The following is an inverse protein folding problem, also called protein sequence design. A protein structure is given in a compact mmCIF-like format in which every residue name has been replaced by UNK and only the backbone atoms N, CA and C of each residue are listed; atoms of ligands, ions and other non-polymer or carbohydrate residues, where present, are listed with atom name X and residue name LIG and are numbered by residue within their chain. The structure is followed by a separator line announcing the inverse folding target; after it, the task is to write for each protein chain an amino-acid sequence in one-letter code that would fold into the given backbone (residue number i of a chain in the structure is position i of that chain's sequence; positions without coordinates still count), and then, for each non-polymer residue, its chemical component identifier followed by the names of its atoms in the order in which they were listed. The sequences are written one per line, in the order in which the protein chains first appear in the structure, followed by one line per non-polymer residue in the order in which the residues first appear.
data_IF_047720850161
#
_entry.id   IF_047720850161
#
_cell.length_a   1.000
_cell.length_b   1.000
_cell.length_c   1.000
_cell.angle_alpha   90.00
_cell.angle_beta   90.00
_cell.angle_gamma   90.00
#
_symmetry.space_group_name_H-M   'P 1'
#
loop_
_entity.id
_entity.type
_entity.pdbx_description
1 polymer ?
#
# COMPACT_ATOMS: atom_id res chain seq x y z
N UNK A 1 -1.44 18.06 -22.10
CA UNK A 1 -0.59 18.26 -23.05
C UNK A 1 0.84 18.81 -22.19
N UNK A 2 1.71 18.25 -22.63
CA UNK A 2 3.22 18.68 -22.07
C UNK A 2 3.73 20.32 -22.32
N UNK A 3 3.66 20.74 -21.21
CA UNK A 3 4.06 22.13 -21.65
C UNK A 3 5.98 22.32 -21.89
N UNK A 4 5.79 22.96 -23.00
CA UNK A 4 6.87 22.77 -23.68
C UNK A 4 7.55 24.28 -23.88
N UNK A 5 8.67 24.43 -23.67
CA UNK A 5 9.14 26.10 -23.90
C UNK A 5 9.24 26.37 -25.29
N UNK A 6 8.68 27.40 -25.51
CA UNK A 6 8.69 28.00 -26.69
C UNK A 6 9.56 28.57 -27.48
N UNK A 7 11.02 28.66 -26.77
CA UNK A 7 12.41 28.77 -27.69
C UNK A 7 13.13 27.89 -27.91
N UNK A 8 13.13 26.35 -26.80
CA UNK A 8 14.40 25.17 -26.83
C UNK A 8 13.07 24.15 -27.86
N UNK A 9 11.88 24.09 -27.11
CA UNK A 9 11.12 23.14 -27.62
C UNK A 9 11.59 21.90 -26.48
N UNK A 10 12.06 21.92 -25.77
CA UNK A 10 11.63 21.09 -24.40
C UNK A 10 10.87 21.36 -23.51
N UNK A 11 11.34 20.46 -22.12
CA UNK A 11 10.53 20.57 -21.05
C UNK A 11 10.86 21.55 -20.34
N UNK A 12 10.52 22.56 -19.86
CA UNK A 12 11.52 23.43 -18.69
C UNK A 12 11.74 22.95 -17.68
N UNK A 13 12.99 23.37 -16.94
CA UNK A 13 13.17 23.05 -15.45
C UNK A 13 12.56 24.20 -14.47
N UNK A 14 12.47 25.18 -15.18
CA UNK A 14 11.57 26.95 -14.53
C UNK A 14 11.03 27.53 -15.02
N UNK A 15 9.53 26.74 -15.59
CA UNK A 15 8.64 27.47 -16.18
C UNK A 15 8.37 28.67 -15.76
N UNK A 16 8.46 29.63 -16.66
CA UNK A 16 7.47 30.89 -16.56
C UNK A 16 6.99 31.23 -17.86
N UNK A 17 5.32 32.24 -17.49
CA UNK A 17 4.69 32.74 -18.87
C UNK A 17 4.55 34.04 -19.11
N UNK A 18 4.68 34.08 -20.22
CA UNK A 18 4.52 35.81 -20.44
C UNK A 18 2.99 36.12 -20.72
N UNK A 19 2.83 37.16 -20.24
CA UNK A 19 1.53 37.58 -19.82
C UNK A 19 0.75 38.19 -21.36
N UNK A 20 1.71 39.01 -22.16
CA UNK A 20 2.40 39.15 -23.44
C UNK A 20 1.34 38.05 -24.87
N UNK A 21 2.39 36.85 -24.77
CA UNK A 21 1.96 36.22 -25.43
C UNK A 21 1.05 35.00 -25.00
N UNK A 22 1.01 34.82 -23.85
CA UNK A 22 0.71 33.58 -23.39
C UNK A 22 1.36 32.10 -23.64
N UNK A 23 2.96 32.30 -23.70
CA UNK A 23 3.75 31.61 -24.21
C UNK A 23 4.40 30.93 -22.77
N UNK A 24 5.10 29.58 -22.97
CA UNK A 24 6.01 29.18 -21.96
C UNK A 24 6.96 29.26 -22.36
N UNK A 25 8.11 29.35 -21.20
CA UNK A 25 9.27 29.16 -21.63
C UNK A 25 10.05 28.82 -20.21
N UNK A 26 11.22 28.63 -20.31
CA UNK A 26 12.46 28.15 -19.36
C UNK A 26 12.72 29.60 -18.71
N UNK A 27 12.73 30.05 -17.69
CA UNK A 27 12.89 31.22 -17.19
C UNK A 27 14.50 31.52 -17.90
N UNK A 28 15.77 30.78 -17.45
CA UNK A 28 16.82 31.24 -17.81
C UNK A 28 17.08 31.56 -19.61
N UNK A 29 16.52 31.19 -20.54
CA UNK A 29 15.94 31.18 -21.77
C UNK A 29 15.65 32.75 -22.03
N UNK A 30 14.35 32.60 -21.28
CA UNK A 30 13.66 33.93 -22.22
C UNK A 30 14.21 35.14 -21.72
N UNK A 31 14.88 35.20 -19.87
CA UNK A 31 15.56 36.52 -19.37
C UNK A 31 16.90 36.73 -20.55
N UNK A 32 17.24 35.76 -21.17
CA UNK A 32 18.36 36.29 -21.59
C UNK A 32 18.02 36.66 -23.32
N UNK A 33 16.58 36.44 -23.56
CA UNK A 33 15.82 36.99 -24.81
C UNK A 33 15.61 38.25 -24.74
N UNK A 34 14.97 38.33 -23.59
CA UNK A 34 14.52 39.93 -22.94
C UNK A 34 15.67 40.78 -22.88
N UNK A 35 16.75 40.69 -22.01
CA UNK A 35 18.02 41.38 -22.20
C UNK A 35 18.52 41.88 -23.57
N UNK A 36 18.36 40.60 -24.29
CA UNK A 36 19.25 41.39 -25.48
C UNK A 36 17.87 41.68 -26.21
N UNK A 37 16.76 41.71 -26.44
CA UNK A 37 15.99 42.37 -27.39
C UNK A 37 14.55 43.35 -26.65
N UNK A 38 14.17 43.41 -25.49
CA UNK A 38 13.32 44.24 -24.71
C UNK A 38 12.06 43.41 -25.50
N UNK A 39 11.62 42.73 -25.81
CA UNK A 39 10.44 41.51 -26.75
C UNK A 39 10.25 40.45 -26.45
N UNK A 40 8.92 40.38 -26.53
CA UNK A 40 8.18 38.80 -26.42
C UNK A 40 8.99 38.15 -27.57
N UNK A 41 9.50 36.72 -27.79
CA UNK A 41 9.77 36.31 -28.85
C UNK A 41 8.80 35.76 -29.49
N UNK A 42 7.43 35.36 -29.53
CA UNK A 42 6.24 34.83 -29.96
C UNK A 42 5.34 35.46 -30.00
N UNK A 43 5.43 37.02 -29.43
CA UNK A 43 4.39 37.98 -30.28
C UNK A 43 5.45 39.30 -30.55
N UNK A 44 6.08 39.51 -30.51
CA UNK A 44 6.74 40.78 -30.83
C UNK A 44 7.10 42.11 -30.24
N UNK A 45 5.71 41.73 -28.96
CA UNK A 45 5.42 43.13 -28.16
C UNK A 45 6.32 43.43 -26.82
N UNK A 46 6.39 44.55 -26.54
CA UNK A 46 7.87 44.89 -25.51
C UNK A 46 7.26 43.84 -24.16
N UNK A 47 8.40 43.57 -23.44
CA UNK A 47 8.40 42.52 -22.36
C UNK A 47 9.44 42.38 -21.46
N UNK A 48 9.29 43.14 -20.26
CA UNK A 48 10.49 43.25 -19.42
C UNK A 48 10.45 41.76 -18.20
N UNK A 49 11.39 41.41 -17.95
CA UNK A 49 11.84 40.65 -16.54
C UNK A 49 10.72 39.89 -15.34
N UNK A 50 10.54 41.47 -15.10
CA UNK A 50 9.50 41.48 -14.32
C UNK A 50 8.12 41.22 -14.58
N UNK A 51 7.77 41.24 -15.49
CA UNK A 51 6.75 40.74 -16.38
C UNK A 51 6.52 39.63 -15.99
N UNK A 52 7.24 38.76 -15.96
CA UNK A 52 7.62 36.94 -16.29
C UNK A 52 6.57 36.35 -14.80
N UNK A 53 5.61 35.56 -15.29
CA UNK A 53 5.08 35.22 -14.18
C UNK A 53 5.28 33.92 -13.75
N UNK A 54 5.58 33.45 -12.37
CA UNK A 54 5.89 32.01 -12.46
C UNK A 54 5.48 31.23 -12.34
N UNK A 55 5.31 30.12 -13.25
CA UNK A 55 4.30 29.06 -13.15
C UNK A 55 4.61 28.46 -11.91
N UNK A 56 4.20 28.68 -11.00
CA UNK A 56 4.02 28.17 -9.26
C UNK A 56 3.50 26.16 -9.87
N UNK A 57 4.22 25.57 -9.13
CA UNK A 57 4.13 24.15 -8.83
C UNK A 57 2.79 24.33 -8.06
N UNK A 58 1.83 24.45 -8.86
CA UNK A 58 0.78 24.10 -8.14
C UNK A 58 0.74 22.32 -8.49
N UNK A 59 0.96 21.68 -7.34
CA UNK A 59 1.33 20.09 -7.30
C UNK A 59 0.17 19.50 -8.15
N UNK A 60 0.30 18.86 -9.01
CA UNK A 60 -0.06 17.89 -10.13
C UNK A 60 -1.58 18.25 -10.19
N UNK A 61 -2.21 19.28 -10.73
CA UNK A 61 -2.84 18.97 -11.73
C UNK A 61 -2.62 18.54 -12.58
N UNK A 62 -2.44 17.09 -12.78
CA UNK A 62 -2.23 16.05 -13.56
C UNK A 62 -3.80 15.96 -14.34
N UNK A 63 -4.17 16.16 -15.73
CA UNK A 63 -5.66 16.72 -16.25
C UNK A 63 -6.29 15.17 -16.10
N UNK A 64 -6.76 14.56 -15.01
CA UNK A 64 -7.75 14.01 -15.10
C UNK A 64 -8.84 14.18 -15.98
N UNK A 65 -8.69 13.06 -16.87
CA UNK A 65 -10.19 12.30 -17.97
C UNK A 65 -10.96 12.26 -16.56
N UNK A 66 -11.79 12.77 -15.98
CA UNK A 66 -12.83 12.64 -15.44
C UNK A 66 -13.70 11.76 -15.57
N UNK A 67 -13.27 10.42 -16.42
CA UNK A 67 -13.96 9.53 -16.57
C UNK A 67 -12.92 8.34 -16.42
N UNK A 68 -13.58 7.55 -15.27
CA UNK A 68 -13.04 6.33 -15.13
C UNK A 68 -12.77 5.82 -16.25
N UNK A 69 -11.45 4.98 -16.33
CA UNK A 69 -11.10 4.15 -17.88
C UNK A 69 -12.04 2.98 -17.79
N UNK A 70 -12.64 2.38 -17.28
CA UNK A 70 -13.42 1.31 -16.99
C UNK A 70 -12.86 0.48 -16.85
N UNK A 71 -13.23 -0.85 -16.11
CA UNK A 71 -12.39 -2.47 -16.46
C UNK A 71 -12.68 -2.42 -17.75
N UNK A 72 -12.20 -2.47 -18.67
CA UNK A 72 -12.29 -2.97 -20.43
C UNK A 72 -12.21 -4.26 -20.39
N UNK A 73 -12.88 -4.91 -21.54
CA UNK A 73 -13.11 -6.21 -21.60
C UNK A 73 -11.26 -6.73 -21.11
N UNK A 74 -10.34 -6.33 -21.97
CA UNK A 74 -8.87 -6.55 -22.30
C UNK A 74 -8.44 -7.21 -20.40
N UNK A 75 -9.03 -5.94 -19.81
CA UNK A 75 -8.86 -5.92 -18.11
C UNK A 75 -9.07 -7.13 -17.65
N UNK A 76 -10.55 -7.36 -17.79
CA UNK A 76 -11.08 -8.56 -17.54
C UNK A 76 -10.84 -10.38 -17.68
N UNK A 77 -10.15 -9.92 -18.72
CA UNK A 77 -9.72 -10.49 -19.43
C UNK A 77 -8.55 -11.03 -18.42
N UNK A 78 -7.38 -9.91 -18.57
CA UNK A 78 -6.06 -10.49 -17.72
C UNK A 78 -6.38 -11.00 -16.86
N UNK A 79 -7.58 -10.17 -16.04
CA UNK A 79 -7.67 -10.70 -14.23
C UNK A 79 -8.26 -12.16 -14.45
N UNK A 80 -9.41 -12.37 -15.54
CA UNK A 80 -9.61 -13.95 -15.41
C UNK A 80 -8.60 -15.03 -15.33
N UNK A 81 -7.79 -14.56 -16.79
CA UNK A 81 -6.66 -15.51 -17.16
C UNK A 81 -6.08 -15.92 -15.86
N UNK A 82 -5.07 -14.75 -15.32
CA UNK A 82 -4.45 -14.85 -14.00
C UNK A 82 -5.48 -15.60 -12.71
N UNK A 83 -6.29 -15.38 -12.61
CA UNK A 83 -6.57 -16.23 -11.44
C UNK A 83 -7.27 -17.72 -12.12
N UNK A 84 -7.57 -18.20 -13.01
CA UNK A 84 -7.11 -19.55 -13.66
C UNK A 84 -6.01 -19.76 -13.15
N UNK A 85 -5.10 -19.49 -13.76
CA UNK A 85 -3.53 -19.97 -13.85
C UNK A 85 -3.48 -20.17 -11.87
N UNK A 86 -3.24 -18.88 -10.68
CA UNK A 86 -3.68 -19.34 -9.69
C UNK A 86 -4.28 -19.86 -9.02
N UNK A 87 -5.53 -20.06 -9.23
CA UNK A 87 -6.02 -21.30 -8.91
C UNK A 87 -6.05 -22.99 -9.28
N UNK A 88 -5.29 -22.96 -10.68
CA UNK A 88 -4.95 -24.35 -10.67
C UNK A 88 -3.25 -24.12 -9.79
N UNK A 89 -2.18 -23.66 -9.68
CA UNK A 89 -1.40 -23.57 -8.84
C UNK A 89 -1.94 -24.13 -7.53
N UNK A 90 -2.70 -23.17 -6.99
CA UNK A 90 -3.05 -23.47 -5.36
C UNK A 90 -3.88 -25.37 -5.62
N UNK A 91 -4.66 -25.43 -7.03
CA UNK A 91 -5.38 -26.99 -6.86
C UNK A 91 -4.12 -27.92 -6.59
N UNK A 92 -2.52 -27.38 -7.52
CA UNK A 92 -1.65 -27.92 -7.68
C UNK A 92 -0.82 -28.43 -6.37
N UNK A 93 -0.56 -27.36 -5.87
CA UNK A 93 0.06 -27.36 -4.44
C UNK A 93 -0.96 -28.25 -3.33
N UNK A 94 -2.14 -28.09 -3.28
CA UNK A 94 -3.17 -28.73 -2.80
C UNK A 94 -2.44 -28.34 -1.13
N UNK A 95 -2.75 -29.60 -0.08
CA UNK A 95 -2.32 -29.16 1.11
C UNK A 95 -0.92 -29.82 1.19
N UNK A 96 0.27 -29.42 0.29
CA UNK A 96 1.13 -29.67 0.58
C UNK A 96 1.86 -28.20 0.75
N UNK A 97 2.82 -28.72 1.95
CA UNK A 97 4.17 -27.37 2.66
C UNK A 97 4.73 -27.54 2.13
N UNK A 98 5.57 -26.27 1.51
CA UNK A 98 6.66 -25.95 1.19
C UNK A 98 8.11 -26.67 1.73
N UNK A 99 7.97 -27.39 1.09
CA UNK A 99 9.42 -28.30 1.80
C UNK A 99 10.59 -27.46 2.68
N UNK A 100 11.42 -26.41 2.30
CA UNK A 100 11.91 -25.10 2.25
C UNK A 100 10.96 -24.18 3.76
N UNK A 101 9.96 -24.77 4.03
CA UNK A 101 8.91 -23.62 5.39
C UNK A 101 9.95 -23.67 6.78
N UNK A 102 10.22 -22.64 7.27
CA UNK A 102 10.56 -22.97 8.20
C UNK A 102 9.38 -23.93 9.64
N UNK A 103 9.98 -25.10 10.23
CA UNK A 103 9.03 -25.77 10.99
C UNK A 103 8.23 -25.21 12.46
N UNK A 104 7.19 -25.37 12.73
CA UNK A 104 6.50 -25.13 14.16
C UNK A 104 7.49 -25.06 15.39
N UNK A 105 8.82 -25.49 15.15
CA UNK A 105 9.67 -25.74 16.22
C UNK A 105 10.98 -24.72 15.96
N UNK A 106 11.05 -24.67 15.05
CA UNK A 106 11.92 -23.23 14.42
C UNK A 106 11.13 -22.19 15.14
N UNK A 107 9.86 -22.04 14.52
CA UNK A 107 9.13 -20.68 15.08
C UNK A 107 9.11 -20.56 16.58
N UNK A 108 8.90 -21.30 17.19
CA UNK A 108 8.80 -21.76 18.41
C UNK A 108 10.17 -20.95 19.28
N UNK A 109 11.31 -21.69 18.79
CA UNK A 109 12.71 -21.46 18.84
C UNK A 109 13.08 -19.97 18.57
N UNK A 110 12.34 -19.00 17.80
CA UNK A 110 12.85 -17.70 17.14
C UNK A 110 13.17 -16.68 18.48
N UNK A 111 14.38 -16.24 17.80
CA UNK A 111 14.64 -14.84 18.96
C UNK A 111 14.83 -13.43 18.14
N UNK A 112 15.07 -12.37 18.55
CA UNK A 112 15.65 -10.98 18.06
C UNK A 112 16.67 -11.53 17.56
N UNK A 113 16.83 -11.28 16.09
CA UNK A 113 17.94 -11.53 15.53
C UNK A 113 18.64 -9.67 15.38
N UNK A 114 17.80 -8.81 15.30
CA UNK A 114 18.16 -7.39 14.63
C UNK A 114 16.95 -6.21 15.40
N UNK A 115 17.40 -5.17 16.24
CA UNK A 115 16.52 -4.69 16.26
C UNK A 115 17.10 -2.85 16.01
N UNK A 116 16.43 -2.31 14.64
CA UNK A 116 17.11 -1.52 13.63
C UNK A 116 16.21 0.31 14.42
N UNK A 117 16.67 0.85 15.37
CA UNK A 117 15.83 2.03 15.85
C UNK A 117 16.61 3.34 14.84
N UNK A 118 16.18 3.97 14.25
CA UNK A 118 16.69 5.24 13.95
C UNK A 118 16.42 5.27 11.97
N UNK A 119 15.52 4.58 11.73
CA UNK A 119 15.03 4.73 10.13
C UNK A 119 14.31 5.88 10.10
N UNK A 120 13.16 6.32 10.96
CA UNK A 120 12.80 6.89 10.78
C UNK A 120 13.10 8.58 11.46
N UNK A 121 12.59 9.51 11.58
CA UNK A 121 12.63 10.61 12.49
C UNK A 121 12.69 10.37 14.10
N UNK A 122 13.93 10.97 14.56
CA UNK A 122 13.59 10.66 16.82
C UNK A 122 12.76 11.55 16.53
N UNK A 123 12.33 12.67 15.93
CA UNK A 123 11.21 13.47 17.13
C UNK A 123 9.76 13.44 16.87
N UNK A 124 9.35 12.32 15.52
CA UNK A 124 7.84 12.04 15.15
C UNK A 124 8.36 10.41 14.83
N UNK A 125 7.53 10.36 16.22
CA UNK A 125 8.17 8.30 16.37
C UNK A 125 7.13 7.50 15.84
N UNK A 126 7.02 6.52 15.55
CA UNK A 126 6.04 5.69 14.83
C UNK A 126 6.71 5.14 13.63
N UNK A 127 6.83 3.42 13.18
CA UNK A 127 6.70 3.25 12.33
C UNK A 127 5.24 2.43 12.44
N UNK A 128 4.61 2.66 11.22
CA UNK A 128 3.23 2.62 11.29
C UNK A 128 2.58 1.20 10.45
N UNK A 129 3.63 0.86 9.16
CA UNK A 129 3.55 -0.18 8.36
C UNK A 129 4.36 -0.62 7.93
N UNK A 130 4.52 -1.90 7.20
CA UNK A 130 5.72 -2.40 6.55
C UNK A 130 5.23 -3.80 5.44
N UNK A 131 6.11 -4.01 4.40
CA UNK A 131 6.33 -4.79 3.39
C UNK A 131 7.69 -5.19 2.93
N UNK A 132 8.08 -6.50 2.77
CA UNK A 132 8.60 -7.21 2.24
C UNK A 132 9.02 -7.40 0.64
N UNK A 133 10.23 -7.43 -0.26
CA UNK A 133 10.06 -7.69 -1.21
C UNK A 133 10.76 -9.04 -1.41
N UNK A 134 9.27 -9.45 -2.56
CA UNK A 134 9.32 -10.92 -2.67
C UNK A 134 10.30 -11.87 -3.46
N UNK A 135 10.90 -11.29 -4.36
CA UNK A 135 11.85 -11.27 -5.15
C UNK A 135 13.11 -11.47 -4.08
N UNK A 136 13.59 -10.30 -3.64
CA UNK A 136 15.05 -10.26 -2.70
C UNK A 136 14.34 -9.86 -1.18
N UNK A 137 14.14 -10.59 -0.16
CA UNK A 137 13.40 -10.82 1.17
C UNK A 137 14.61 -9.87 1.69
N UNK A 138 15.84 -9.56 0.89
CA UNK A 138 16.76 -8.96 2.25
C UNK A 138 16.27 -6.97 2.35
N UNK A 139 15.34 -6.53 0.92
CA UNK A 139 14.83 -5.45 1.14
C UNK A 139 13.28 -5.40 1.64
N UNK A 140 13.16 -4.32 2.86
CA UNK A 140 12.18 -4.16 3.72
C UNK A 140 11.97 -2.94 3.69
N UNK A 141 10.35 -2.53 2.85
CA UNK A 141 10.02 -1.02 2.56
C UNK A 141 9.22 -0.91 4.31
N UNK A 142 9.44 0.17 5.01
CA UNK A 142 8.76 0.65 6.12
C UNK A 142 8.22 2.10 6.05
N UNK A 143 6.81 2.30 6.52
CA UNK A 143 6.24 3.51 5.98
C UNK A 143 6.25 4.35 7.65
N UNK A 144 6.33 5.76 7.47
CA UNK A 144 6.79 5.95 9.00
C UNK A 144 5.51 7.13 9.27
N UNK A 145 5.69 7.34 10.60
CA UNK A 145 4.74 8.59 10.70
C UNK A 145 4.80 10.00 10.49
N UNK A 146 6.53 10.03 10.09
CA UNK A 146 7.42 11.60 9.58
C UNK A 146 7.19 11.21 8.28
N UNK A 147 6.09 10.85 7.68
CA UNK A 147 5.52 10.92 6.43
C UNK A 147 6.20 10.52 5.37
N UNK A 148 7.62 9.64 5.59
CA UNK A 148 8.87 8.81 4.86
C UNK A 148 8.60 7.56 4.74
N UNK A 149 8.46 6.89 3.39
CA UNK A 149 8.95 5.81 3.48
C UNK A 149 10.25 4.97 3.38
N UNK A 150 10.82 4.34 4.08
CA UNK A 150 12.41 3.96 3.79
C UNK A 150 12.28 2.40 3.30
N UNK A 151 13.63 2.52 2.18
CA UNK A 151 13.65 0.83 1.90
C UNK A 151 14.78 0.78 2.22
N UNK A 152 14.81 -0.44 3.49
CA UNK A 152 16.29 -0.89 4.13
C UNK A 152 16.60 -2.23 3.41
N UNK A 153 17.47 -2.28 3.54
CA UNK A 153 18.31 -3.80 3.64
C UNK A 153 18.76 -4.31 4.34
N UNK A 154 18.47 -5.41 5.11
CA UNK A 154 18.88 -6.09 6.19
C UNK A 154 20.22 -7.29 6.13
N UNK A 155 20.73 -7.31 5.26
CA UNK A 155 21.49 -7.69 5.25
C UNK A 155 22.63 -7.00 5.24
N UNK A 156 22.92 -5.82 4.07
CA UNK A 156 23.74 -5.05 4.53
C UNK A 156 23.87 -3.53 4.82
N UNK A 157 22.69 -4.29 6.05
CA UNK A 157 22.12 -2.62 7.08
C UNK A 157 22.27 -1.51 6.41
N UNK A 158 21.62 -1.29 5.50
CA UNK A 158 21.94 0.20 5.06
C UNK A 158 20.57 0.62 4.27
N UNK A 159 20.65 1.69 4.32
CA UNK A 159 19.05 2.31 3.64
C UNK A 159 19.36 2.18 2.29
N UNK A 160 18.58 2.06 1.58
CA UNK A 160 18.13 1.51 -0.16
C UNK A 160 18.12 2.85 -0.73
N UNK A 161 16.90 3.77 0.04
CA UNK A 161 15.91 4.51 -0.77
C UNK A 161 15.01 5.32 0.38
N UNK A 162 15.50 6.80 0.33
CA UNK A 162 13.92 7.49 1.16
C UNK A 162 13.38 8.11 0.58
N UNK A 163 11.93 7.98 0.30
CA UNK A 163 10.99 8.16 -0.25
C UNK A 163 10.33 9.48 0.06
N UNK A 164 10.34 10.61 -0.12
CA UNK A 164 10.07 11.30 0.25
C UNK A 164 8.46 12.61 -0.26
N UNK A 165 7.53 12.81 0.01
CA UNK A 165 6.50 13.32 -0.46
C UNK A 165 5.18 13.42 -0.38
N UNK A 166 4.89 12.65 0.85
CA UNK A 166 3.19 11.97 1.52
C UNK A 166 3.70 13.63 2.52
N UNK A 167 2.10 14.47 2.43
CA UNK A 167 2.19 15.57 3.80
C UNK A 167 1.73 15.23 4.97
N UNK A 168 0.80 13.65 5.14
CA UNK A 168 0.99 12.92 6.52
C UNK A 168 1.23 11.63 6.48
N UNK A 169 1.85 11.28 7.89
CA UNK A 169 2.32 9.76 7.81
C UNK A 169 1.84 8.82 6.55
N UNK A 170 2.31 7.60 6.51
CA UNK A 170 2.42 6.85 5.93
C UNK A 170 1.28 5.62 6.47
N UNK A 171 0.44 5.28 6.09
CA UNK A 171 -0.50 4.06 6.49
C UNK A 171 -0.47 2.95 6.25
N UNK A 172 -0.18 2.67 4.55
CA UNK A 172 0.30 1.31 3.92
C UNK A 172 1.55 1.43 3.19
N UNK A 173 1.70 0.42 2.77
CA UNK A 173 2.88 0.25 1.98
C UNK A 173 3.29 -0.84 1.06
N UNK A 174 3.77 -1.00 0.07
CA UNK A 174 3.39 -2.65 -0.52
C UNK A 174 4.61 -2.40 -1.57
N UNK A 175 5.72 -3.49 -1.47
CA UNK A 175 6.62 -3.42 -2.58
C UNK A 175 6.09 -4.88 -3.63
N UNK A 176 6.39 -4.44 -4.51
CA UNK A 176 5.95 -4.88 -6.11
C UNK A 176 6.87 -6.29 -5.91
N UNK A 177 6.06 -7.48 -5.97
CA UNK A 177 6.82 -9.07 -6.16
C UNK A 177 7.62 -9.02 -6.99
N UNK A 178 8.07 -8.43 -8.34
CA UNK A 178 9.10 -8.55 -8.91
C UNK A 178 9.83 -7.16 -9.15
N UNK A 179 9.58 -5.94 -8.97
CA UNK A 179 10.13 -5.18 -9.45
C UNK A 179 10.33 -4.53 -8.11
N UNK A 180 11.83 -3.12 -8.44
CA UNK A 180 11.87 -2.07 -7.44
C UNK A 180 10.87 -1.03 -7.73
N UNK A 181 9.63 -1.24 -7.29
CA UNK A 181 8.62 -0.49 -7.33
C UNK A 181 7.94 -0.54 -6.31
N UNK A 182 7.75 0.59 -5.49
CA UNK A 182 7.22 0.41 -4.20
C UNK A 182 5.71 1.14 -4.14
N UNK A 183 4.70 0.98 -3.59
CA UNK A 183 3.60 1.99 -3.65
C UNK A 183 3.37 2.27 -1.80
N UNK A 184 3.24 3.27 -2.07
CA UNK A 184 2.43 3.97 -0.63
C UNK A 184 1.11 4.87 -0.30
N UNK A 185 0.46 4.68 0.77
CA UNK A 185 -0.85 5.98 0.94
C UNK A 185 -0.66 6.51 1.91
N UNK A 186 -1.51 7.41 2.21
CA UNK A 186 -1.56 8.28 3.58
C UNK A 186 -2.95 8.91 3.74
N UNK A 187 -3.12 9.33 4.75
CA UNK A 187 -4.48 10.11 5.20
C UNK A 187 -4.03 11.55 4.14
N UNK A 188 -2.99 11.46 3.27
CA UNK A 188 -3.16 12.87 2.26
C UNK A 188 -4.10 12.71 1.13
N UNK A 189 -4.46 11.83 1.26
CA UNK A 189 -5.82 11.12 0.12
C UNK A 189 -5.23 10.81 -1.09
N UNK A 190 -3.75 10.71 -1.03
CA UNK A 190 -2.86 10.06 -2.13
C UNK A 190 -2.33 8.64 -2.07
N UNK A 191 -2.17 8.23 -3.21
CA UNK A 191 -1.42 7.12 -3.21
C UNK A 191 -0.19 7.17 -4.09
N UNK A 192 0.87 7.00 -3.73
CA UNK A 192 2.16 7.00 -4.85
C UNK A 192 2.90 5.62 -4.80
N UNK A 193 3.18 6.31 -5.98
CA UNK A 193 3.91 4.79 -6.66
C UNK A 193 5.01 5.33 -7.15
N UNK A 194 6.38 4.55 -6.65
CA UNK A 194 7.65 5.07 -6.87
C UNK A 194 8.94 3.61 -7.12
N UNK A 195 10.02 4.72 -8.05
CA UNK A 195 10.68 3.54 -8.77
C UNK A 195 11.74 3.95 -7.63
N UNK A 196 12.43 2.65 -6.66
CA UNK A 196 12.93 2.97 -5.75
C UNK A 196 14.74 3.07 -6.64
N UNK A 197 15.56 2.76 -7.19
CA UNK A 197 16.62 3.27 -7.77
C UNK A 197 16.44 4.99 -8.04
N UNK A 198 15.65 5.12 -8.11
CA UNK A 198 15.69 6.68 -8.07
C UNK A 198 15.44 7.60 -7.14
N UNK A 199 14.59 6.83 -6.35
CA UNK A 199 13.38 7.48 -5.22
C UNK A 199 12.57 8.64 -5.52
N UNK A 200 11.77 8.63 -7.05
CA UNK A 200 11.21 9.29 -7.65
C UNK A 200 9.91 8.84 -7.42
N UNK A 201 8.82 9.62 -6.97
CA UNK A 201 7.03 9.12 -8.00
C UNK A 201 7.14 8.99 -9.19
N UNK A 202 7.01 7.78 -9.67
CA UNK A 202 6.41 7.95 -11.14
C UNK A 202 5.17 8.12 -11.58
N UNK A 203 4.26 7.88 -10.46
CA UNK A 203 2.68 7.75 -10.51
C UNK A 203 1.87 8.58 -8.99
N UNK A 204 1.09 9.53 -8.92
CA UNK A 204 -0.10 10.25 -8.11
C UNK A 204 -1.06 9.69 -8.56
N UNK A 205 -2.07 8.76 -7.61
CA UNK A 205 -2.90 9.03 -7.95
C UNK A 205 -3.98 9.57 -6.58
N UNK A 206 -4.71 10.34 -7.05
CA UNK A 206 -5.54 11.10 -6.30
C UNK A 206 -7.22 10.98 -6.44
N UNK A 207 -7.55 9.82 -5.92
CA UNK A 207 -9.11 9.22 -6.31
C UNK A 207 -10.07 9.34 -5.22
N UNK A 208 -9.14 9.37 -4.30
CA UNK A 208 -10.31 9.48 -3.06
C UNK A 208 -10.40 11.12 -2.28
N UNK A 209 -12.00 11.01 -1.37
CA UNK A 209 -12.05 12.65 -0.79
C UNK A 209 -11.55 12.28 0.55
N UNK A 210 -10.91 11.67 1.22
CA UNK A 210 -10.81 11.45 2.84
C UNK A 210 -8.95 10.00 2.51
N UNK A 211 -8.73 10.37 3.53
CA UNK A 211 -7.85 9.49 3.60
C UNK A 211 -7.81 8.11 3.74
N UNK A 212 -6.71 7.78 2.90
CA UNK A 212 -6.53 6.27 2.38
C UNK A 212 -5.87 5.35 3.61
N UNK A 213 -6.79 4.41 3.69
CA UNK A 213 -6.97 3.33 4.59
C UNK A 213 -6.42 1.84 4.56
N UNK A 214 -6.83 1.24 3.47
CA UNK A 214 -6.65 0.13 2.79
C UNK A 214 -5.44 0.15 1.68
N UNK A 215 -4.37 -0.80 1.23
CA UNK A 215 -4.18 -0.49 0.06
C UNK A 215 -3.54 -2.01 -0.16
N UNK A 216 -3.94 -3.10 -1.56
CA UNK A 216 -3.77 -4.23 -1.78
C UNK A 216 -3.24 -4.19 -3.41
N UNK A 217 -1.97 -4.76 -3.74
CA UNK A 217 -1.70 -4.79 -5.09
C UNK A 217 -2.21 -6.31 -5.81
N UNK A 218 -3.27 -6.19 -6.90
CA UNK A 218 -3.83 -7.36 -7.51
C UNK A 218 -2.43 -8.38 -8.01
N UNK A 219 -3.06 -9.85 -7.73
CA UNK A 219 -2.05 -10.91 -8.20
C UNK A 219 -1.14 -10.85 -9.48
N UNK A 220 -1.98 -9.84 -10.43
CA UNK A 220 -1.31 -9.39 -11.43
C UNK A 220 0.25 -8.70 -11.33
N UNK A 221 0.19 -7.73 -10.70
CA UNK A 221 1.19 -6.88 -10.36
C UNK A 221 1.11 -5.52 -10.75
N UNK A 222 -0.15 -5.15 -11.65
CA UNK A 222 -0.38 -3.81 -12.49
C UNK A 222 -1.25 -2.77 -11.83
N UNK A 223 -2.05 -3.33 -10.96
CA UNK A 223 -3.46 -2.94 -10.69
C UNK A 223 -3.21 -2.65 -8.89
N UNK A 224 -3.53 -1.68 -8.42
CA UNK A 224 -3.68 -1.27 -7.01
C UNK A 224 -5.27 -1.36 -6.65
N UNK A 225 -5.74 -2.12 -5.48
CA UNK A 225 -7.09 -1.55 -4.86
C UNK A 225 -6.43 -0.56 -3.68
N UNK A 226 -7.53 0.30 -3.39
CA UNK A 226 -7.44 0.83 -2.00
C UNK A 226 -8.87 1.72 -1.62
N UNK A 227 -8.75 1.60 -0.22
CA UNK A 227 -9.93 2.06 0.60
C UNK A 227 -9.87 3.51 0.96
N UNK A 228 -10.75 3.94 1.41
CA UNK A 228 -10.93 5.40 2.19
C UNK A 228 -11.84 5.63 3.25
N UNK A 229 -11.72 6.38 4.12
CA UNK A 229 -12.99 7.12 5.20
C UNK A 229 -13.73 7.92 4.49
N UNK A 230 -13.82 7.60 2.80
CA UNK A 230 -14.94 8.47 2.07
C UNK A 230 -15.67 7.22 2.35
N UNK A 231 -16.01 6.31 2.30
CA UNK A 231 -16.81 4.97 2.02
C UNK A 231 -16.58 4.31 0.57
N UNK A 232 -15.38 4.80 0.17
CA UNK A 232 -15.22 3.90 -1.66
C UNK A 232 -14.04 3.04 -1.29
N UNK A 233 -13.71 2.23 -2.32
CA UNK A 233 -12.77 1.75 -2.88
C UNK A 233 -12.54 2.01 -4.52
N UNK A 234 -11.11 1.97 -4.47
CA UNK A 234 -10.99 2.63 -5.81
C UNK A 234 -9.91 1.10 -6.37
N UNK A 235 -10.03 0.72 -8.17
CA UNK A 235 -9.22 0.36 -8.30
C UNK A 235 -8.35 0.73 -9.96
N UNK A 236 -7.38 1.07 -9.61
CA UNK A 236 -6.44 1.83 -10.06
C UNK A 236 -4.77 0.83 -10.97
N UNK A 237 -5.06 1.76 -12.20
CA UNK A 237 -3.26 1.00 -12.85
C UNK A 237 -2.42 1.44 -12.29
N UNK A 238 -1.30 0.61 -11.78
CA UNK A 238 0.04 1.16 -11.20
C UNK A 238 0.98 2.00 -12.55
N UNK A 239 0.87 1.27 -13.89
CA UNK A 239 1.76 1.77 -14.91
C UNK A 239 1.35 3.03 -15.37
N UNK A 240 -0.07 3.78 -15.42
CA UNK A 240 -0.75 4.79 -16.01
C UNK A 240 -1.04 5.81 -14.90
N UNK A 241 -0.88 5.17 -13.58
CA UNK A 241 -2.08 6.23 -12.41
C UNK A 241 -2.97 6.52 -12.55
N UNK A 242 -3.73 5.81 -13.67
CA UNK A 242 -5.27 5.65 -14.26
C UNK A 242 -6.31 5.00 -13.10
N UNK A 243 -7.68 5.79 -12.55
CA UNK A 243 -8.45 4.81 -11.76
C UNK A 243 -9.37 4.43 -13.15
N UNK A 244 -9.53 3.11 -12.85
CA UNK A 244 -10.37 2.11 -13.81
C UNK A 244 -11.83 2.12 -13.38
N UNK A 245 -11.88 2.29 -12.23
CA UNK A 245 -13.39 2.02 -11.33
C UNK A 245 -12.80 2.23 -10.05
N UNK A 246 -14.01 3.22 -9.32
CA UNK A 246 -14.36 3.58 -7.93
C UNK A 246 -16.22 2.99 -7.50
N UNK A 247 -16.24 2.74 -6.34
CA UNK A 247 -17.53 2.17 -6.37
C UNK A 247 -17.84 2.73 -4.62
N UNK A 248 -18.84 3.07 -4.39
CA UNK A 248 -19.45 3.77 -3.21
C UNK A 248 -20.58 2.48 -3.10
N UNK A 249 -20.60 1.96 -1.14
CA UNK A 249 -21.40 1.27 -1.09
C UNK A 249 -22.82 2.49 -0.75
N UNK A 250 -24.04 2.11 -1.38
CA UNK A 250 -25.34 3.65 -1.43
C UNK A 250 -25.91 2.73 -0.31
N UNK A 251 -25.88 2.46 0.38
CA UNK A 251 -26.49 1.44 1.52
C UNK A 251 -25.73 2.20 2.77
N UNK A 252 -24.52 2.10 2.80
CA UNK A 252 -24.17 2.70 3.84
C UNK A 252 -23.02 3.45 3.34
N UNK A 253 -22.61 4.99 3.64
CA UNK A 253 -21.42 5.63 3.73
C UNK A 253 -20.39 5.83 4.48
N UNK A 254 -20.31 4.60 5.35
CA UNK A 254 -19.48 4.15 6.01
C UNK A 254 -18.43 3.92 6.16
N UNK A 255 -17.19 4.89 6.77
CA UNK A 255 -15.42 4.74 6.52
C UNK A 255 -15.20 3.32 6.46
N UNK A 256 -14.46 2.91 5.34
CA UNK A 256 -13.53 1.87 4.83
C UNK A 256 -12.41 1.72 5.69
N UNK A 257 -11.81 0.72 6.17
CA UNK A 257 -10.87 1.01 7.16
C UNK A 257 -9.35 0.19 6.69
N UNK A 258 -9.59 -1.29 6.12
CA UNK A 258 -8.99 -1.53 5.66
C UNK A 258 -9.21 -2.65 4.10
N UNK A 259 -8.31 -2.94 3.20
CA UNK A 259 -8.41 -3.60 2.14
C UNK A 259 -7.44 -4.85 2.02
N UNK A 260 -7.71 -5.82 1.42
CA UNK A 260 -6.77 -6.91 1.02
C UNK A 260 -7.51 -7.82 -0.02
N UNK A 261 -7.06 -7.84 -1.48
CA UNK A 261 -6.73 -8.74 -2.51
C UNK A 261 -7.31 -10.21 -2.03
N UNK A 262 -8.12 -11.13 -2.27
CA UNK A 262 -7.94 -12.66 -2.37
C UNK A 262 -6.43 -12.86 -3.29
N UNK A 263 -6.17 -14.41 -3.05
CA UNK A 263 -4.67 -14.39 -3.97
C UNK A 263 -5.42 -14.78 -5.18
N UNK A 264 -6.57 -14.85 -5.73
CA UNK A 264 -6.86 -15.15 -7.17
C UNK A 264 -7.39 -13.48 -7.47
N UNK A 265 -7.41 -12.67 -6.62
CA UNK A 265 -7.53 -11.55 -7.42
C UNK A 265 -8.61 -10.85 -7.70
N UNK A 266 -9.71 -12.11 -8.05
CA UNK A 266 -11.33 -11.81 -8.26
C UNK A 266 -12.32 -11.16 -7.55
N UNK A 267 -11.54 -11.63 -6.09
CA UNK A 267 -12.57 -10.78 -5.58
C UNK A 267 -11.71 -10.00 -4.16
N UNK A 268 -12.13 -9.26 -3.17
CA UNK A 268 -11.43 -8.22 -2.60
C UNK A 268 -12.40 -8.59 -0.73
N UNK A 269 -11.71 -8.29 0.45
CA UNK A 269 -12.27 -7.97 1.72
C UNK A 269 -12.03 -6.65 1.54
N UNK A 270 -12.96 -5.91 2.49
CA UNK A 270 -12.84 -4.55 2.90
C UNK A 270 -13.34 -4.37 4.55
N UNK A 271 -12.61 -3.85 5.59
CA UNK A 271 -12.75 -3.44 6.75
C UNK A 271 -13.75 -2.32 6.80
N UNK A 272 -15.00 -2.26 7.69
CA UNK A 272 -15.89 -0.97 8.23
C UNK A 272 -15.97 -0.81 9.46
N UNK A 273 -15.57 0.95 9.35
CA UNK A 273 -16.14 1.01 10.73
C UNK A 273 -16.96 0.84 11.45
N UNK A 274 -18.26 0.28 11.49
CA UNK A 274 -19.19 -0.45 12.03
C UNK A 274 -19.58 -2.27 12.40
N UNK A 275 -18.09 -2.56 11.95
CA UNK A 275 -17.74 -4.27 12.77
C UNK A 275 -17.95 -4.81 11.22
N UNK A 276 -18.41 -4.19 10.13
CA UNK A 276 -18.80 -5.43 9.00
C UNK A 276 -17.55 -5.59 8.36
N UNK A 277 -17.47 -6.71 8.08
CA UNK A 277 -16.37 -6.90 6.49
C UNK A 277 -17.20 -7.51 5.28
N UNK A 278 -16.87 -6.73 4.61
CA UNK A 278 -17.08 -6.53 3.36
C UNK A 278 -16.55 -7.28 2.02
N UNK A 279 -17.40 -8.18 1.08
CA UNK A 279 -16.52 -8.81 0.54
C UNK A 279 -17.25 -8.84 -1.08
N UNK A 280 -16.63 -8.25 -2.12
CA UNK A 280 -17.13 -7.42 -3.10
C UNK A 280 -16.10 -8.68 -4.44
N UNK A 281 -16.78 -8.52 -5.57
CA UNK A 281 -16.76 -8.77 -6.79
C UNK A 281 -16.20 -7.98 -7.56
N UNK A 282 -14.90 -7.89 -8.06
CA UNK A 282 -14.20 -6.65 -8.75
C UNK A 282 -14.81 -6.72 -10.06
N UNK A 283 -15.27 -7.68 -10.66
CA UNK A 283 -15.94 -7.52 -12.06
C UNK A 283 -16.95 -7.14 -12.05
N UNK A 284 -18.11 -7.62 -11.16
CA UNK A 284 -19.40 -6.87 -11.30
C UNK A 284 -19.83 -5.68 -10.47
N UNK A 285 -18.42 -5.47 -9.73
CA UNK A 285 -18.44 -3.91 -9.18
C UNK A 285 -19.93 -3.93 -7.50
N UNK A 286 -19.81 -5.35 -7.03
CA UNK A 286 -21.00 -5.31 -6.21
C UNK A 286 -20.47 -5.95 -5.01
N UNK A 287 -21.18 -5.58 -3.81
CA UNK A 287 -20.76 -6.58 -2.41
C UNK A 287 -21.75 -7.57 -2.67
N UNK A 288 -21.07 -9.04 -2.93
CA UNK A 288 -21.28 -10.57 -2.65
C UNK A 288 -21.60 -10.97 -1.48
N UNK A 289 -21.36 -10.55 -0.57
CA UNK A 289 -21.48 -10.94 1.29
C UNK A 289 -20.99 -9.95 1.96
N UNK A 290 -21.36 -9.75 3.35
CA UNK A 290 -21.00 -9.48 4.20
C UNK A 290 -21.16 -9.90 5.97
N UNK A 291 -19.75 -9.88 6.28
CA UNK A 291 -19.76 -10.62 7.35
C UNK A 291 -20.07 -9.82 8.84
N UNK A 292 -20.65 -10.18 9.42
CA UNK A 292 -21.22 -9.98 10.98
C UNK A 292 -20.89 -10.37 12.01
N UNK A 293 -20.68 -9.92 12.76
CA UNK A 293 -20.13 -10.47 13.98
C UNK A 293 -18.76 -9.98 15.18
N UNK A 294 -18.33 -8.86 14.37
CA UNK A 294 -17.42 -8.16 15.46
C UNK A 294 -17.87 -7.00 16.62
N UNK A 295 -17.51 -6.80 17.61
CA UNK A 295 -18.05 -5.51 18.01
C UNK A 295 -17.55 -4.46 18.35
N UNK A 296 -16.75 -3.87 17.11
CA UNK A 296 -16.00 -2.83 16.98
C UNK A 296 -15.43 -2.50 15.50
N UNK A 297 -14.76 -1.38 15.30
CA UNK A 297 -13.98 -0.85 13.87
C UNK A 297 -13.14 -2.04 13.28
N UNK A 298 -13.48 -2.56 12.13
CA UNK A 298 -12.45 -3.82 11.67
C UNK A 298 -11.07 -2.78 11.36
N UNK A 299 -10.11 -3.19 11.93
CA UNK A 299 -8.41 -2.84 12.09
C UNK A 299 -7.72 -3.45 11.06
N UNK A 300 -8.23 -4.68 10.73
CA UNK A 300 -7.04 -5.72 9.44
C UNK A 300 -7.89 -6.65 9.21
N UNK A 301 -7.37 -6.91 7.83
CA UNK A 301 -8.07 -8.25 7.30
C UNK A 301 -6.71 -8.56 6.64
N UNK A 302 -6.45 -10.24 6.40
CA UNK A 302 -6.17 -11.26 5.55
C UNK A 302 -6.84 -12.30 5.14
N UNK A 303 -6.15 -12.16 3.94
CA UNK A 303 -6.56 -14.09 3.09
C UNK A 303 -5.59 -14.78 3.31
N UNK A 304 -5.71 -16.13 3.48
CA UNK A 304 -4.97 -17.27 3.50
C UNK A 304 -4.48 -17.49 2.01
N UNK A 305 -3.34 -18.00 1.57
CA UNK A 305 -3.09 -18.52 0.46
C UNK A 305 -3.56 -19.51 0.03
N UNK A 306 -3.98 -20.80 1.46
CA UNK A 306 -4.74 -21.43 0.93
C UNK A 306 -6.17 -21.04 0.03
N UNK A 307 -6.93 -19.69 -0.39
CA UNK A 307 -8.09 -18.98 -0.80
C UNK A 307 -8.94 -20.01 -0.71
N UNK A 308 -9.17 -20.15 0.94
CA UNK A 308 -10.70 -20.55 1.86
C UNK A 308 -11.00 -19.73 2.92
N UNK A 309 -9.28 -19.44 4.07
CA UNK A 309 -10.16 -18.51 4.79
C UNK A 309 -9.45 -16.87 4.57
N UNK A 310 -10.38 -16.45 5.73
CA UNK A 310 -9.82 -14.70 6.03
C UNK A 310 -9.75 -14.70 7.37
N UNK A 311 -9.13 -14.00 8.01
CA UNK A 311 -8.56 -13.93 9.16
C UNK A 311 -9.05 -12.23 9.34
N UNK A 312 -9.95 -11.89 10.35
CA UNK A 312 -10.20 -10.16 10.17
C UNK A 312 -9.84 -10.33 11.89
N UNK A 313 -9.21 -8.66 12.22
CA UNK A 313 -9.53 -8.62 13.71
C UNK A 313 -10.05 -6.93 13.64
N UNK A 314 -10.39 -6.55 15.40
CA UNK A 314 -11.03 -5.43 15.52
C UNK A 314 -10.75 -5.09 16.64
N UNK A 315 -11.76 -3.77 17.23
CA UNK A 315 -11.19 -2.86 18.25
C UNK A 315 -12.08 -3.94 19.59
N UNK A 316 -12.65 -5.07 19.04
CA UNK A 316 -13.38 -5.61 20.21
C UNK A 316 -11.95 -6.94 20.82
N UNK A 317 -10.64 -6.63 20.34
CA UNK A 317 -10.07 -7.58 21.06
C UNK A 317 -10.01 -9.02 20.34
N UNK A 318 -10.95 -9.11 19.15
CA UNK A 318 -10.95 -10.29 18.93
C UNK A 318 -10.05 -11.03 17.34
N UNK A 319 -9.65 -11.96 17.06
CA UNK A 319 -9.29 -12.07 15.97
C UNK A 319 -10.70 -13.60 15.76
N UNK A 320 -11.39 -12.97 14.14
CA UNK A 320 -12.20 -14.19 13.72
C UNK A 320 -11.65 -14.83 12.23
N UNK A 321 -12.21 -15.65 11.99
CA UNK A 321 -11.20 -16.63 11.16
C UNK A 321 -12.58 -17.34 10.10
N UNK A 322 -12.64 -16.74 9.11
CA UNK A 322 -13.66 -17.29 8.22
C UNK A 322 -13.89 -18.06 7.09
N UNK A 323 -14.68 -19.13 6.94
CA UNK A 323 -14.35 -19.61 5.84
C UNK A 323 -15.44 -19.37 4.75
N UNK A 324 -14.61 -18.77 3.32
CA UNK A 324 -15.09 -18.16 2.44
C UNK A 324 -15.95 -19.14 1.50
N UNK A 325 -16.02 -20.27 1.60
CA UNK A 325 -17.17 -21.51 1.19
C UNK A 325 -18.25 -21.73 1.84
N UNK A 326 -18.44 -21.46 3.45
CA UNK A 326 -19.41 -21.98 3.81
C UNK A 326 -20.13 -20.82 4.70
N UNK A 327 -19.21 -19.14 4.38
CA UNK A 327 -19.41 -17.67 5.03
C UNK A 327 -20.09 -18.15 6.09
N UNK A 328 -19.41 -18.34 6.99
CA UNK A 328 -19.01 -18.42 8.32
C UNK A 328 -18.10 -18.10 8.97
N UNK A 329 -17.99 -17.21 9.71
CA UNK A 329 -16.94 -17.52 11.19
C UNK A 329 -17.01 -19.20 11.73
N UNK A 330 -16.02 -19.35 11.63
CA UNK A 330 -15.74 -21.08 12.12
C UNK A 330 -14.96 -21.29 13.29
N UNK A 331 -14.03 -19.97 13.96
CA UNK A 331 -13.02 -20.14 14.83
C UNK A 331 -12.97 -18.69 15.23
N UNK A 332 -13.00 -18.23 16.13
CA UNK A 332 -12.59 -16.78 17.27
C UNK A 332 -11.46 -17.11 18.18
N UNK A 333 -10.50 -16.23 17.93
CA UNK A 333 -9.14 -16.31 19.04
C UNK A 333 -9.99 -15.25 19.60
N UNK A 334 -10.14 -15.22 20.93
CA UNK A 334 -9.69 -13.95 21.88
C UNK A 334 -8.72 -14.21 22.88
N UNK A 335 -8.03 -12.48 22.45
CA UNK A 335 -7.02 -12.24 23.21
C UNK A 335 -7.20 -11.62 24.36
N UNK A 336 -6.33 -11.18 25.05
CA UNK A 336 -6.87 -10.35 26.45
C UNK A 336 -7.50 -9.15 26.86
N UNK A 337 -8.05 -8.49 27.73
CA UNK A 337 -8.81 -7.79 27.79
C UNK A 337 -7.97 -6.31 27.42
N UNK A 338 -8.43 -5.07 25.99
CA UNK A 338 -7.98 -4.38 25.83
C UNK A 338 -6.63 -4.32 24.96
N UNK A 339 -6.18 -5.57 24.36
CA UNK A 339 -5.56 -6.20 23.39
C UNK A 339 -5.77 -5.18 22.24
N UNK A 340 -5.16 -4.53 21.76
CA UNK A 340 -5.19 -3.84 20.50
C UNK A 340 -4.40 -4.59 19.11
N UNK A 341 -4.84 -4.87 18.66
CA UNK A 341 -4.85 -5.41 16.85
C UNK A 341 -4.54 -4.41 16.08
N UNK A 342 -3.40 -4.69 15.04
CA UNK A 342 -2.96 -3.38 14.23
C UNK A 342 -2.74 -4.48 12.82
N UNK A 343 -2.09 -5.09 12.86
CA UNK A 343 -2.00 -6.32 11.54
C UNK A 343 -1.91 -7.11 12.17
N UNK A 344 -2.54 -8.01 10.53
CA UNK A 344 -2.52 -9.46 10.19
C UNK A 344 -1.78 -9.75 8.98
N UNK A 345 -1.38 -11.04 9.30
CA UNK A 345 -0.18 -11.83 8.04
C UNK A 345 -0.59 -13.05 7.74
N UNK A 346 -0.81 -13.69 7.00
CA UNK A 346 -0.77 -15.02 6.75
C UNK A 346 0.40 -15.35 5.94
N UNK A 347 1.55 -16.45 5.73
CA UNK A 347 2.74 -16.72 5.46
C UNK A 347 2.19 -17.10 3.89
N UNK A 348 3.35 -17.00 3.16
CA UNK A 348 2.99 -17.30 1.73
C UNK A 348 2.46 -18.96 1.52
N UNK A 349 3.11 -19.47 1.92
CA UNK A 349 2.30 -21.15 2.55
C UNK A 349 0.88 -21.05 3.14
N UNK A 350 0.56 -20.00 4.06
CA UNK A 350 -0.98 -20.32 4.71
C UNK A 350 -1.29 -21.28 6.15
N UNK A 351 0.08 -21.97 6.16
CA UNK A 351 0.59 -22.54 7.72
C UNK A 351 0.27 -21.44 8.95
N UNK A 352 0.87 -20.70 8.91
CA UNK A 352 1.30 -19.71 9.86
C UNK A 352 0.03 -18.18 9.80
N UNK A 353 -0.22 -17.78 10.69
CA UNK A 353 -0.30 -16.24 10.76
C UNK A 353 -0.26 -15.59 11.82
N UNK A 354 0.38 -14.53 11.54
CA UNK A 354 1.12 -13.44 12.58
C UNK A 354 0.24 -12.45 12.68
N UNK A 355 -0.05 -12.19 14.13
CA UNK A 355 -0.93 -10.79 14.63
C UNK A 355 -0.07 -10.04 15.24
N UNK A 356 0.06 -8.66 14.79
CA UNK A 356 0.91 -7.54 15.63
C UNK A 356 -0.42 -6.26 16.15
N UNK A 357 0.01 -6.14 17.21
CA UNK A 357 -0.61 -5.29 18.32
C UNK A 357 0.09 -5.27 19.72
N UNK A 358 -0.53 -4.95 20.47
CA UNK A 358 0.18 -5.06 21.90
C UNK A 358 1.91 -5.68 21.90
N UNK A 359 1.33 -6.94 21.51
CA UNK A 359 2.75 -7.67 20.70
C UNK A 359 2.57 -8.36 19.67
N UNK A 360 3.77 -9.07 19.41
CA UNK A 360 3.62 -9.77 17.88
C UNK A 360 3.45 -11.57 18.24
N UNK A 361 2.27 -12.18 17.79
CA UNK A 361 1.87 -13.45 17.91
C UNK A 361 2.47 -14.09 16.96
N UNK A 362 2.52 -15.00 16.71
CA UNK A 362 2.60 -16.26 15.91
C UNK A 362 1.42 -17.38 15.77
N UNK A 363 -0.19 -17.85 14.95
CA UNK A 363 -0.40 -19.64 14.74
C UNK A 363 -0.39 -20.16 14.49
N UNK A 364 -0.14 -21.31 14.90
CA UNK A 364 -0.01 -22.35 13.37
C UNK A 364 -1.65 -22.48 13.32
N UNK A 365 -1.93 -22.47 11.62
CA UNK A 365 -3.32 -22.36 11.03
C UNK A 365 -3.83 -23.60 11.03
N UNK A 366 -3.36 -24.70 10.98
CA UNK A 366 -4.12 -26.50 11.05
C UNK A 366 -5.03 -26.22 12.71
N UNK A 367 -4.61 -26.07 13.92
CA UNK A 367 -4.76 -26.18 14.78
C UNK A 367 -5.64 -24.68 15.47
N UNK A 368 -5.07 -23.82 14.91
CA UNK A 368 -4.81 -22.28 15.64
C UNK A 368 -4.88 -22.25 16.95
N UNK A 369 -3.30 -22.84 17.03
CA UNK A 369 -2.46 -22.84 18.43
C UNK A 369 -1.53 -21.68 18.61
N UNK A 370 -1.34 -21.17 19.22
CA UNK A 370 0.23 -20.52 19.99
C UNK A 370 0.92 -20.59 19.39
N UNK A 371 2.03 -20.63 18.84
CA UNK A 371 3.58 -21.12 18.65
C UNK A 371 4.55 -20.38 19.56
N UNK A 372 4.56 -18.53 19.48
CA UNK A 372 5.52 -18.00 19.53
C UNK A 372 4.84 -16.48 20.35
N UNK A 373 4.73 -15.82 20.95
CA UNK A 373 4.72 -14.55 21.80
C UNK A 373 6.50 -13.59 21.26
N UNK A 374 6.17 -12.35 20.91
CA UNK A 374 7.47 -11.61 20.79
C UNK A 374 7.15 -10.07 21.98
N UNK A 375 7.65 -9.96 22.38
CA UNK A 375 7.57 -8.70 23.78
C UNK A 375 8.44 -7.80 23.37
N UNK A 376 9.21 -8.16 22.87
CA UNK A 376 10.78 -6.86 22.72
C UNK A 376 10.28 -5.35 21.86
N UNK A 377 9.46 -5.45 21.87
CA UNK A 377 8.66 -3.95 21.29
C UNK A 377 7.98 -3.11 22.74
N UNK A 378 8.78 -2.01 22.75
CA UNK A 378 7.99 -1.34 24.12
C UNK A 378 7.08 -0.49 23.85
N UNK A 379 6.41 -0.36 23.05
CA UNK A 379 5.17 -0.01 22.10
C UNK A 379 4.64 -0.92 21.48
N UNK A 380 3.25 -0.40 20.93
CA UNK A 380 2.01 -1.31 19.95
C UNK A 380 3.25 -1.56 19.14
N UNK A 381 3.04 -2.38 18.21
CA UNK A 381 3.66 -3.36 17.16
C UNK A 381 2.06 -3.12 16.18
N UNK A 382 2.87 -2.08 15.28
CA UNK A 382 1.99 -1.77 13.83
C UNK A 382 1.84 -2.30 12.51
N UNK A 383 3.06 -3.04 12.43
CA UNK A 383 2.56 -4.01 11.16
C UNK A 383 3.60 -5.26 11.19
N UNK A 384 3.37 -6.47 11.03
CA UNK A 384 4.32 -7.46 11.01
C UNK A 384 3.98 -8.58 9.66
N UNK A 385 5.35 -8.75 8.81
CA UNK A 385 5.24 -9.73 7.89
C UNK A 385 6.21 -11.23 7.51
N UNK A 386 5.90 -12.33 7.16
CA UNK A 386 6.99 -12.90 6.90
C UNK A 386 7.86 -12.94 5.77
N UNK A 387 9.21 -12.84 6.36
CA UNK A 387 10.37 -13.35 5.41
C UNK A 387 9.88 -14.43 4.43
N UNK A 388 10.84 -14.86 3.25
CA UNK A 388 10.19 -15.80 2.40
C UNK A 388 10.51 -16.99 3.32
N UNK A 389 9.47 -18.31 3.14
CA UNK A 389 9.58 -19.30 3.64
C UNK A 389 9.36 -19.31 5.23
N UNK A 390 8.79 -17.98 5.91
CA UNK A 390 8.68 -17.79 7.24
C UNK A 390 9.96 -18.21 7.52
N UNK A 391 11.30 -17.61 6.63
CA UNK A 391 12.23 -17.90 7.34
C UNK A 391 12.80 -17.09 8.96
N UNK A 392 12.28 -15.98 8.63
CA UNK A 392 12.27 -15.19 9.25
C UNK A 392 11.17 -14.04 9.44
N UNK A 393 10.73 -13.00 10.62
CA UNK A 393 9.67 -12.94 10.49
C UNK A 393 10.16 -11.10 11.07
N UNK A 394 9.62 -10.02 9.95
CA UNK A 394 9.67 -8.64 10.38
C UNK A 394 8.58 -7.80 11.00
N UNK A 395 8.89 -6.80 12.01
CA UNK A 395 7.63 -6.18 12.52
C UNK A 395 8.02 -5.02 13.40
N UNK A 396 7.33 -3.78 12.95
CA UNK A 396 7.25 -2.35 13.32
C UNK A 396 6.33 -1.76 14.51
N UNK A 397 7.25 -1.07 14.94
CA UNK A 397 6.20 -0.40 15.82
C UNK A 397 6.26 0.82 16.43
N UNK A 398 5.76 1.40 17.37
CA UNK A 398 5.12 2.95 17.48
C UNK A 398 6.75 3.06 18.53
N UNK A 399 7.37 2.59 18.78
CA UNK A 399 8.61 2.49 19.62
C UNK A 399 9.53 2.98 19.05
N UNK A 400 9.52 3.28 17.68
CA UNK A 400 10.34 3.68 16.52
C UNK A 400 11.53 2.59 15.72
N UNK A 401 11.10 1.02 15.99
CA UNK A 401 11.68 0.49 15.89
C UNK A 401 11.35 -0.62 14.69
N UNK A 402 12.19 -1.02 13.99
CA UNK A 402 12.61 -2.19 12.98
C UNK A 402 12.98 -3.87 13.52
N UNK A 403 12.41 -4.65 13.73
CA UNK A 403 12.70 -6.03 14.57
C UNK A 403 12.50 -7.28 13.25
N UNK A 404 13.54 -7.79 13.50
CA UNK A 404 13.65 -8.64 13.08
C UNK A 404 13.66 -9.95 14.08
N UNK A 405 13.42 -11.43 13.67
CA UNK A 405 12.97 -12.70 14.82
C UNK A 405 13.20 -13.94 13.78
N UNK A 406 14.35 -14.61 13.78
CA UNK A 406 14.34 -15.87 12.97
C UNK A 406 15.48 -16.86 14.17
N UNK A 407 16.08 -17.69 13.35
CA UNK A 407 16.26 -18.92 14.25
C UNK A 407 18.00 -18.00 14.64
#
# INVERSE_FOLDING_TARGET
MSLTCSISNEVPEHPVVSPVSGAIFERRLIEKYILDNGIDPVSGKELTADMLIDVKEVGGLANQPAEAAGLTSEVIQKLSDKAAVLTQERKRRGKSVPEDLSSQDNIRAYQTLASHPGLHSASIPGILCLDISASDSSKILTGGNDRNAIVFNKDTEQVVAILKGHTKKITNTIYHPNEDTVLTSSPDACIRIWNVPSSQTVHLIRTHNGPVTGLSLHATGDYVLSTSTDGQWAFSDIRTGRVLTHVSDSSSGNALTSAQFHPDGLIFGTGTSDALIKIWDLKERTNVHDFDGHSGQVTAISFSENGYYLATAAEDSTVKLWDLRKLKNFKTIQLEDNYEVRDLCFDQSGTYLAVAGTDVRVYLCKQWQELKVFADHTALATGVRFGKHAHFIASVSMDRTLKLYGL
#
